data_IF_477029274643
#
_entry.id   IF_477029274643
#
_cell.length_a   1.000
_cell.length_b   1.000
_cell.length_c   1.000
_cell.angle_alpha   90.00
_cell.angle_beta   90.00
_cell.angle_gamma   90.00
#
_symmetry.space_group_name_H-M   'P 1'
#
loop_
_entity.id
_entity.type
_entity.pdbx_description
1 polymer ?
#
# COMPACT_ATOMS: atom_id res chain seq x y z
N UNK A 1 10.24 20.81 10.31
CA UNK A 1 10.35 19.53 9.39
C UNK A 1 9.65 19.01 9.14
N UNK A 2 9.47 18.78 7.07
CA UNK A 2 8.23 18.29 6.31
C UNK A 2 8.11 16.73 7.38
N UNK A 3 7.05 16.66 6.75
CA UNK A 3 6.12 15.26 7.48
C UNK A 3 6.75 14.16 6.06
N UNK A 4 7.69 13.30 6.52
CA UNK A 4 7.95 11.62 5.55
C UNK A 4 6.82 10.87 5.51
N UNK A 5 7.09 10.12 4.73
CA UNK A 5 5.98 8.97 4.24
C UNK A 5 6.35 7.83 3.17
N UNK A 6 6.17 6.35 4.31
CA UNK A 6 7.13 5.04 3.19
C UNK A 6 5.85 5.07 2.57
N UNK A 7 6.31 4.52 0.66
CA UNK A 7 5.27 3.70 0.33
C UNK A 7 5.99 2.97 -0.32
N UNK A 8 5.17 1.65 -0.05
CA UNK A 8 5.70 0.20 -0.32
C UNK A 8 5.12 0.13 -1.82
N UNK A 9 6.68 -0.74 -2.38
CA UNK A 9 5.95 -1.27 -4.16
C UNK A 9 5.27 0.04 -4.71
N UNK A 10 6.76 1.10 -4.56
CA UNK A 10 6.34 2.76 -4.95
C UNK A 10 6.75 2.79 -6.51
N UNK A 11 7.69 1.83 -6.99
CA UNK A 11 8.28 1.93 -8.27
C UNK A 11 7.58 1.74 -9.59
N UNK A 12 6.22 1.05 -9.05
CA UNK A 12 5.45 1.31 -10.39
C UNK A 12 3.98 1.79 -9.90
N UNK A 13 2.93 1.39 -11.25
CA UNK A 13 1.34 1.01 -10.88
C UNK A 13 1.38 2.06 -9.93
N UNK A 14 -0.13 1.58 -8.96
CA UNK A 14 -0.80 2.21 -8.13
C UNK A 14 0.30 3.27 -7.05
N UNK A 15 1.55 2.63 -6.57
CA UNK A 15 2.42 2.81 -5.47
C UNK A 15 3.00 4.08 -6.21
N UNK A 16 3.43 4.47 -7.24
CA UNK A 16 4.38 5.18 -8.29
C UNK A 16 3.55 6.32 -7.75
N UNK A 17 1.68 6.53 -8.79
CA UNK A 17 0.92 7.42 -8.59
C UNK A 17 0.98 7.73 -6.91
N UNK A 18 0.71 7.13 -5.83
CA UNK A 18 0.40 7.15 -4.50
C UNK A 18 1.38 8.32 -4.31
N UNK A 19 2.88 7.45 -4.52
CA UNK A 19 4.10 8.59 -4.14
C UNK A 19 4.05 9.92 -5.08
N UNK A 20 3.87 9.78 -6.18
CA UNK A 20 3.65 11.37 -6.55
C UNK A 20 2.43 12.41 -6.33
N UNK A 21 1.36 11.75 -6.05
CA UNK A 21 0.26 12.50 -5.32
C UNK A 21 0.64 13.03 -3.95
N UNK A 22 1.19 12.47 -2.89
CA UNK A 22 1.48 12.38 -1.94
C UNK A 22 2.99 13.74 -1.93
N UNK A 23 3.73 13.71 -2.76
CA UNK A 23 4.80 14.68 -3.20
C UNK A 23 4.46 15.96 -3.57
N UNK A 24 3.30 15.68 -4.05
CA UNK A 24 2.87 17.16 -4.56
C UNK A 24 1.81 18.13 -3.43
N UNK A 25 1.78 17.02 -2.66
CA UNK A 25 0.97 17.07 -1.27
C UNK A 25 2.39 18.05 -0.28
N UNK A 26 3.03 17.66 -0.27
CA UNK A 26 4.56 18.32 -0.40
C UNK A 26 4.96 17.70 1.07
N UNK A 27 4.27 16.30 1.00
CA UNK A 27 5.31 15.12 1.47
C UNK A 27 6.58 14.69 0.97
N UNK A 28 7.54 14.60 2.01
CA UNK A 28 8.51 13.73 1.62
C UNK A 28 9.05 12.00 1.46
N UNK A 29 9.07 11.67 0.28
CA UNK A 29 8.84 10.76 -0.02
C UNK A 29 9.92 9.18 0.45
N UNK A 30 9.67 8.58 1.08
CA UNK A 30 10.78 7.32 0.80
C UNK A 30 9.78 6.23 -0.19
N UNK A 31 10.82 6.14 -1.60
CA UNK A 31 10.25 5.23 -2.65
C UNK A 31 10.79 3.99 -2.27
N UNK A 32 9.79 3.02 -1.53
CA UNK A 32 10.31 1.70 -1.50
C UNK A 32 10.35 0.93 -2.83
N UNK A 33 10.87 -0.20 -3.15
CA UNK A 33 11.28 -1.20 -4.13
C UNK A 33 11.71 -2.10 -3.38
N UNK A 34 11.96 -3.56 -4.40
CA UNK A 34 12.38 -4.95 -4.03
C UNK A 34 13.70 -4.70 -5.01
N UNK A 35 13.31 -5.07 -6.63
CA UNK A 35 14.43 -5.50 -7.71
C UNK A 35 14.37 -3.91 -8.01
N UNK A 36 13.49 -3.73 -8.61
CA UNK A 36 13.72 -2.80 -9.96
C UNK A 36 14.33 -1.43 -9.36
N UNK A 37 15.60 -1.25 -9.57
CA UNK A 37 16.26 -0.04 -9.22
C UNK A 37 15.82 1.58 -9.86
N UNK A 38 16.05 1.28 -11.26
CA UNK A 38 15.95 1.62 -12.25
C UNK A 38 14.44 2.74 -12.77
N UNK A 39 13.28 1.72 -12.05
CA UNK A 39 12.09 2.45 -11.77
C UNK A 39 12.07 2.82 -10.34
N UNK A 40 12.49 2.53 -9.65
CA UNK A 40 12.26 3.26 -8.20
C UNK A 40 13.16 4.73 -8.30
N UNK A 41 14.28 5.00 -8.90
CA UNK A 41 15.12 6.09 -9.15
C UNK A 41 14.33 6.68 -10.31
N UNK A 42 13.70 6.52 -10.99
CA UNK A 42 12.91 7.04 -12.11
C UNK A 42 11.83 8.46 -11.43
N UNK A 43 11.36 7.06 -10.52
CA UNK A 43 10.06 8.04 -9.23
C UNK A 43 11.13 8.78 -8.96
N UNK A 44 11.99 8.68 -8.07
CA UNK A 44 12.48 9.33 -7.47
C UNK A 44 12.75 11.02 -7.92
N UNK A 45 13.81 10.37 -9.66
CA UNK A 45 13.64 11.82 -9.87
C UNK A 45 12.41 12.92 -10.41
N UNK A 46 11.31 11.89 -10.97
CA UNK A 46 10.22 12.52 -10.76
C UNK A 46 9.47 13.30 -9.90
N UNK A 47 9.82 13.05 -8.67
CA UNK A 47 9.26 13.88 -7.72
C UNK A 47 10.00 14.68 -7.26
N UNK A 48 11.55 14.68 -7.61
CA UNK A 48 12.81 15.79 -7.43
C UNK A 48 11.92 17.01 -8.74
N UNK A 49 11.32 16.66 -9.49
CA UNK A 49 11.44 17.96 -11.13
C UNK A 49 10.27 18.23 -10.10
N UNK A 50 9.20 17.89 -9.35
CA UNK A 50 8.17 18.19 -8.98
C UNK A 50 8.48 19.13 -7.65
N UNK A 51 9.70 19.35 -7.68
CA UNK A 51 10.30 20.19 -6.36
C UNK A 51 10.23 19.75 -4.98
N UNK A 52 9.87 18.26 -4.49
CA UNK A 52 9.67 17.36 -3.63
C UNK A 52 10.92 17.07 -2.89
N UNK A 53 11.19 16.48 -1.69
CA UNK A 53 12.16 15.66 -1.50
C UNK A 53 11.62 14.22 -1.69
N UNK A 54 12.95 13.34 -2.01
CA UNK A 54 12.61 11.75 -2.19
C UNK A 54 13.87 11.07 -2.33
N UNK A 55 13.31 10.19 -1.67
CA UNK A 55 14.81 9.05 -2.00
C UNK A 55 14.23 7.50 -2.22
N UNK A 56 15.28 6.72 -2.42
CA UNK A 56 14.94 5.52 -2.57
C UNK A 56 14.59 4.33 -1.70
N UNK A 57 14.34 3.25 -1.56
CA UNK A 57 14.69 2.39 -0.46
C UNK A 57 14.29 1.20 -0.51
N UNK A 58 15.55 0.19 -0.21
CA UNK A 58 15.30 -1.28 -0.97
C UNK A 58 15.48 -1.95 -0.12
N UNK A 59 14.26 -3.08 0.15
CA UNK A 59 14.11 -4.04 1.20
C UNK A 59 12.99 -5.16 0.25
N UNK A 60 13.27 -6.69 0.57
CA UNK A 60 11.81 -7.23 0.72
C UNK A 60 10.92 -7.10 1.50
N UNK A 61 9.62 -7.04 1.65
CA UNK A 61 8.84 -7.31 2.53
C UNK A 61 8.15 -8.29 2.85
N UNK A 62 8.73 -8.78 2.55
CA UNK A 62 8.48 -10.87 2.61
C UNK A 62 10.03 -11.14 3.78
N UNK A 63 10.82 -10.77 4.08
CA UNK A 63 12.03 -10.53 5.01
C UNK A 63 11.88 -9.69 6.26
N UNK A 64 11.59 -10.12 6.85
CA UNK A 64 11.59 -10.07 8.02
C UNK A 64 12.72 -8.93 8.85
N UNK A 65 13.75 -9.81 9.01
CA UNK A 65 14.97 -9.52 9.23
C UNK A 65 16.04 -8.10 8.04
N UNK A 66 15.57 -8.44 7.16
CA UNK A 66 16.03 -6.97 6.50
C UNK A 66 14.96 -6.01 6.25
N UNK A 67 13.73 -6.59 6.23
CA UNK A 67 12.87 -4.83 6.26
C UNK A 67 13.04 -4.51 7.95
N UNK A 68 13.18 -4.77 8.74
CA UNK A 68 13.45 -4.68 10.34
C UNK A 68 14.36 -3.48 10.29
N UNK A 69 15.55 -3.91 9.80
CA UNK A 69 17.23 -3.44 9.91
C UNK A 69 17.18 -2.33 9.27
N UNK A 70 16.36 -2.30 7.69
CA UNK A 70 16.82 -1.42 6.74
C UNK A 70 15.60 0.00 7.09
N UNK A 71 14.49 -0.59 8.11
CA UNK A 71 13.72 0.37 8.62
C UNK A 71 14.53 1.22 9.56
N UNK A 72 15.26 0.17 10.16
CA UNK A 72 15.34 0.89 11.91
C UNK A 72 16.52 1.83 11.52
N UNK A 73 17.65 1.74 10.59
CA UNK A 73 18.81 2.64 10.06
C UNK A 73 18.17 3.69 9.29
N UNK A 74 17.03 3.81 8.77
CA UNK A 74 16.23 4.70 8.22
C UNK A 74 15.84 5.57 8.77
N UNK A 75 15.52 5.36 10.45
CA UNK A 75 14.33 5.79 11.31
C UNK A 75 15.87 6.81 11.95
N UNK A 76 16.95 6.19 12.07
CA UNK A 76 18.13 6.63 12.68
C UNK A 76 18.36 8.17 11.81
N UNK A 77 18.48 7.75 10.67
CA UNK A 77 19.06 8.81 9.62
C UNK A 77 18.99 9.74 9.60
N UNK A 78 16.99 9.05 9.11
CA UNK A 78 16.18 10.77 8.89
C UNK A 78 14.69 10.62 9.73
N UNK A 79 14.88 9.76 10.75
CA UNK A 79 13.68 10.52 11.65
C UNK A 79 12.60 9.43 11.64
N UNK A 80 11.47 9.28 12.69
CA UNK A 80 10.46 8.11 11.67
C UNK A 80 9.44 9.00 11.65
N UNK A 81 8.80 8.38 10.61
CA UNK A 81 7.68 8.24 9.64
C UNK A 81 6.70 8.91 9.93
N UNK A 82 6.00 10.00 9.46
CA UNK A 82 4.26 10.63 9.77
C UNK A 82 3.46 9.62 9.07
N UNK A 83 3.44 8.86 8.11
CA UNK A 83 3.18 8.47 7.06
C UNK A 83 3.41 6.61 6.46
N UNK A 84 2.64 5.89 6.67
CA UNK A 84 2.98 4.51 5.76
C UNK A 84 1.92 4.36 4.66
N UNK A 85 2.36 4.05 3.83
CA UNK A 85 0.92 3.42 3.08
C UNK A 85 1.73 1.76 2.48
N UNK A 86 1.45 0.91 2.84
CA UNK A 86 1.70 -0.74 2.71
C UNK A 86 0.62 -0.72 1.37
N UNK A 87 1.62 -0.79 0.38
CA UNK A 87 1.02 -1.44 -0.73
C UNK A 87 1.64 -2.32 -1.67
N UNK A 88 2.77 -2.80 -1.15
CA UNK A 88 3.41 -3.80 -1.96
C UNK A 88 2.69 -5.14 -2.06
N UNK A 89 3.06 -5.40 -3.69
CA UNK A 89 1.72 -7.12 -2.84
C UNK A 89 2.36 -7.70 -4.54
N UNK A 90 1.99 -8.77 -4.58
CA UNK A 90 2.18 -10.05 -5.46
C UNK A 90 0.87 -10.76 -5.69
N UNK A 91 0.41 -11.01 -7.16
CA UNK A 91 -0.72 -12.73 -7.12
C UNK A 91 0.21 -13.70 -7.65
N UNK A 92 -0.13 -14.86 -7.31
CA UNK A 92 -0.13 -15.97 -8.23
C UNK A 92 -1.22 -16.47 -8.30
N UNK A 93 -2.40 -16.45 -9.01
CA UNK A 93 -3.15 -17.36 -9.36
C UNK A 93 -3.13 -18.29 -9.72
N UNK A 94 -4.12 -19.13 -9.30
CA UNK A 94 -4.46 -20.64 -9.37
C UNK A 94 -5.55 -21.21 -9.31
N UNK A 95 -6.50 -22.19 -9.73
CA UNK A 95 -7.53 -22.94 -9.69
C UNK A 95 -6.99 -23.54 -8.12
N UNK A 96 -7.96 -23.50 -6.88
CA UNK A 96 -7.07 -24.39 -5.72
C UNK A 96 -6.99 -25.52 -5.78
N UNK A 97 -7.49 -26.48 -6.06
CA UNK A 97 -6.33 -28.02 -6.14
C UNK A 97 -4.82 -28.08 -7.18
N UNK A 98 -4.72 -26.93 -8.32
CA UNK A 98 -3.93 -26.56 -8.74
C UNK A 98 -2.82 -25.32 -7.99
N UNK A 99 -3.30 -25.33 -7.41
CA UNK A 99 -2.36 -24.25 -6.07
C UNK A 99 -1.24 -24.85 -5.29
N UNK A 100 0.25 -24.66 -5.97
CA UNK A 100 1.48 -25.35 -4.97
C UNK A 100 1.72 -24.54 -3.65
N UNK A 101 2.48 -25.41 -2.87
CA UNK A 101 2.30 -24.30 -1.36
C UNK A 101 3.30 -23.28 -1.57
N UNK A 102 4.03 -22.70 -2.85
CA UNK A 102 5.12 -22.15 -3.31
C UNK A 102 3.91 -21.35 -3.61
N UNK A 103 2.77 -21.15 -4.06
CA UNK A 103 2.05 -20.39 -4.86
C UNK A 103 1.45 -19.60 -3.95
N UNK A 104 1.23 -20.41 -2.79
CA UNK A 104 0.19 -19.52 -1.88
C UNK A 104 1.39 -18.82 -0.51
N UNK A 105 2.70 -19.51 -0.25
CA UNK A 105 3.48 -18.85 0.42
C UNK A 105 3.96 -17.57 -0.16
N UNK A 106 4.48 -17.92 -1.14
CA UNK A 106 4.81 -16.40 -1.70
C UNK A 106 4.11 -15.40 -1.43
N UNK A 107 2.68 -15.23 -2.07
CA UNK A 107 1.19 -14.50 -1.93
C UNK A 107 1.40 -14.08 -0.20
N UNK A 108 1.27 -15.20 0.57
CA UNK A 108 0.97 -14.61 2.18
C UNK A 108 2.08 -14.12 2.86
N UNK A 109 3.30 -14.33 2.11
CA UNK A 109 4.36 -13.77 3.04
C UNK A 109 4.41 -12.26 2.33
N UNK A 110 4.85 -12.23 1.02
CA UNK A 110 4.62 -10.84 0.98
C UNK A 110 3.59 -9.90 1.10
N UNK A 111 2.45 -10.22 1.00
CA UNK A 111 1.30 -9.25 1.15
C UNK A 111 0.57 -9.37 2.68
N UNK A 112 0.48 -10.59 3.28
CA UNK A 112 0.16 -10.74 4.54
C UNK A 112 1.40 -10.33 5.79
N UNK A 113 2.20 -11.15 5.83
CA UNK A 113 3.55 -10.67 6.80
C UNK A 113 4.13 -9.35 6.49
N UNK A 114 4.15 -8.91 4.74
CA UNK A 114 4.81 -7.69 4.67
C UNK A 114 4.03 -6.34 5.37
N UNK A 115 3.04 -6.53 5.70
CA UNK A 115 2.20 -5.40 6.57
C UNK A 115 2.53 -5.34 7.91
N UNK A 116 2.92 -6.62 8.54
CA UNK A 116 3.62 -6.66 9.59
C UNK A 116 4.95 -6.68 10.16
N UNK A 117 5.63 -6.83 8.53
CA UNK A 117 7.45 -6.37 8.40
C UNK A 117 7.82 -5.42 8.38
N UNK A 118 6.93 -4.46 8.00
CA UNK A 118 7.11 -3.08 7.77
C UNK A 118 6.44 -2.36 8.57
N UNK A 119 5.36 -2.76 9.20
CA UNK A 119 4.10 -1.58 10.84
C UNK A 119 5.28 -1.87 11.69
N UNK A 120 5.91 -3.45 12.12
CA UNK A 120 6.33 -3.41 13.41
C UNK A 120 7.31 -2.43 13.83
N UNK A 121 8.57 -2.55 13.40
CA UNK A 121 9.54 -1.39 13.63
C UNK A 121 9.05 0.14 13.11
N UNK A 122 7.80 0.53 12.32
CA UNK A 122 7.71 1.85 12.42
C UNK A 122 7.04 2.64 13.42
N UNK A 123 5.68 1.66 14.04
CA UNK A 123 4.52 1.74 14.61
C UNK A 123 4.96 2.65 16.20
N UNK A 124 6.19 1.95 16.49
CA UNK A 124 6.63 2.84 18.60
C UNK A 124 7.58 4.19 17.95
N UNK A 125 7.98 4.31 16.78
CA UNK A 125 8.79 5.55 16.84
C UNK A 125 7.68 7.11 15.84
N UNK A 126 6.49 6.03 15.61
CA UNK A 126 5.18 7.23 14.91
C UNK A 126 4.79 7.56 16.67
N UNK A 127 4.39 6.64 17.16
CA UNK A 127 3.72 7.22 18.57
C UNK A 127 4.76 7.66 19.50
N UNK A 128 5.74 7.60 19.41
CA UNK A 128 6.68 8.77 19.90
C UNK A 128 7.23 10.18 19.64
N UNK A 129 6.79 10.41 18.15
CA UNK A 129 6.54 11.45 17.51
C UNK A 129 5.23 12.79 18.55
N UNK A 130 4.52 11.88 19.33
CA UNK A 130 3.34 12.49 19.59
C UNK A 130 2.63 13.34 18.85
N UNK A 131 2.54 13.47 17.68
CA UNK A 131 2.20 14.50 16.21
C UNK A 131 0.84 13.90 15.64
N UNK A 132 0.72 12.70 16.20
CA UNK A 132 -0.75 11.55 15.30
C UNK A 132 0.34 11.15 14.07
N UNK A 133 -0.31 10.52 13.19
CA UNK A 133 0.51 9.72 11.93
C UNK A 133 -0.63 9.46 10.86
N UNK A 134 -0.20 8.66 9.97
CA UNK A 134 -1.32 8.06 8.84
C UNK A 134 -0.99 6.79 8.81
N UNK A 135 -1.72 5.80 8.68
CA UNK A 135 -1.74 4.49 7.91
C UNK A 135 -2.59 4.14 6.52
N UNK A 136 -2.16 3.60 5.77
CA UNK A 136 -3.14 3.14 4.99
C UNK A 136 -2.49 1.89 3.92
N UNK A 137 -3.37 0.71 4.31
CA UNK A 137 -3.06 -0.20 3.66
C UNK A 137 -4.25 -0.88 2.60
N UNK A 138 -3.35 -1.50 1.62
CA UNK A 138 -3.82 -1.34 0.68
C UNK A 138 -4.27 -2.90 0.07
N UNK A 139 -5.63 -3.09 0.44
CA UNK A 139 -6.39 -4.65 -0.03
C UNK A 139 -6.70 -4.60 -1.59
N UNK A 140 -7.98 -5.51 -1.75
CA UNK A 140 -8.66 -5.20 -2.49
C UNK A 140 -9.77 -5.93 -2.85
N UNK A 141 -11.24 -5.53 -4.06
CA UNK A 141 -11.60 -6.04 -3.86
C UNK A 141 -12.16 -7.31 -3.50
N UNK A 142 -10.84 -8.31 -3.85
CA UNK A 142 -11.10 -9.59 -4.12
C UNK A 142 -10.35 -10.10 -2.07
N UNK A 143 -10.28 -9.22 -1.35
CA UNK A 143 -10.18 -9.26 -0.28
C UNK A 143 -11.60 -9.15 0.66
N UNK A 144 -12.48 -8.82 0.05
CA UNK A 144 -14.03 -8.17 0.47
C UNK A 144 -14.74 -9.48 0.01
N UNK A 145 -15.02 -9.57 -1.38
CA UNK A 145 -15.52 -10.67 -1.88
C UNK A 145 -15.13 -12.06 -2.46
N UNK A 146 -13.97 -12.08 -2.45
CA UNK A 146 -13.14 -13.37 -3.09
C UNK A 146 -13.25 -13.27 -4.17
N UNK A 147 -12.35 -14.22 -5.19
CA UNK A 147 -12.03 -13.99 -6.33
C UNK A 147 -11.53 -15.71 -6.62
N UNK A 148 -12.48 -15.85 -8.10
CA UNK A 148 -12.19 -17.40 -8.20
C UNK A 148 -10.47 -17.23 -8.68
N UNK A 149 -9.80 -18.30 -8.19
CA UNK A 149 -8.68 -18.37 -8.39
C UNK A 149 -7.44 -17.90 -7.47
N UNK A 150 -7.96 -16.75 -6.76
CA UNK A 150 -7.39 -15.82 -5.79
C UNK A 150 -7.50 -17.07 -4.23
N UNK A 151 -7.69 -17.86 -4.21
CA UNK A 151 -7.73 -17.76 -2.72
C UNK A 151 -6.47 -17.52 -2.03
N UNK A 152 -5.27 -17.89 -2.07
CA UNK A 152 -4.26 -17.06 -1.37
C UNK A 152 -4.26 -15.52 -1.33
N UNK A 153 -4.41 -14.72 -2.67
CA UNK A 153 -4.75 -13.60 -2.83
C UNK A 153 -5.84 -12.51 -1.74
N UNK A 154 -6.63 -13.62 -1.90
CA UNK A 154 -7.94 -13.26 -0.91
C UNK A 154 -8.35 -13.13 0.60
N UNK A 155 -7.51 -14.53 0.80
CA UNK A 155 -6.88 -14.64 2.25
C UNK A 155 -6.18 -13.79 2.79
N UNK A 156 -5.13 -12.64 1.88
CA UNK A 156 -4.40 -12.07 2.34
C UNK A 156 -4.54 -10.37 1.97
N UNK A 157 -5.17 -10.41 1.21
CA UNK A 157 -6.44 -9.03 1.22
C UNK A 157 -7.36 -8.93 2.32
N UNK A 158 -8.27 -10.15 2.34
CA UNK A 158 -9.39 -10.34 3.63
C UNK A 158 -8.31 -9.98 5.05
N UNK A 159 -7.08 -10.66 5.11
CA UNK A 159 -6.40 -10.89 6.83
C UNK A 159 -6.10 -9.44 6.69
N UNK A 160 -5.43 -8.36 5.77
CA UNK A 160 -5.59 -6.90 6.03
C UNK A 160 -6.57 -6.09 6.24
N UNK A 161 -7.35 -6.43 5.88
CA UNK A 161 -8.81 -5.71 6.26
C UNK A 161 -9.34 -5.86 7.53
N UNK A 162 -8.89 -7.20 8.59
CA UNK A 162 -8.89 -7.43 9.60
C UNK A 162 -7.93 -6.67 10.38
N UNK A 163 -6.92 -6.90 10.14
CA UNK A 163 -5.55 -6.35 10.92
C UNK A 163 -5.95 -4.54 10.71
N UNK A 164 -5.88 -4.22 9.96
CA UNK A 164 -6.09 -2.55 9.99
C UNK A 164 -7.12 -1.98 11.00
N UNK A 165 -8.45 -2.91 11.23
CA UNK A 165 -9.57 -2.37 12.12
C UNK A 165 -8.60 -3.18 13.66
N UNK A 166 -8.10 -3.98 13.41
CA UNK A 166 -7.46 -4.11 14.77
C UNK A 166 -6.74 -2.74 15.17
N UNK A 167 -5.84 -2.56 14.33
CA UNK A 167 -4.11 -2.17 14.55
C UNK A 167 -4.63 -0.54 15.44
N UNK A 168 -6.09 -0.15 14.06
CA UNK A 168 -6.65 1.82 14.29
C UNK A 168 -7.21 1.45 15.30
N UNK A 169 -7.66 0.33 16.47
CA UNK A 169 -8.10 0.42 17.67
C UNK A 169 -7.68 0.83 18.85
N UNK A 170 -5.91 -0.09 18.48
CA UNK A 170 -4.49 0.43 19.11
C UNK A 170 -4.12 1.43 19.34
N UNK A 171 -4.30 2.20 18.10
CA UNK A 171 -3.25 3.67 17.73
C UNK A 171 -4.34 4.67 17.29
N UNK A 172 -5.62 4.76 17.73
CA UNK A 172 -6.13 5.65 18.05
C UNK A 172 -6.01 7.10 18.82
N UNK A 173 -5.98 6.47 20.18
CA UNK A 173 -5.36 7.13 21.33
C UNK A 173 -4.24 8.21 20.66
N UNK A 174 -3.44 7.34 19.78
CA UNK A 174 -1.90 8.20 19.63
C UNK A 174 -2.50 9.24 18.31
N UNK A 175 -3.65 9.32 18.36
CA UNK A 175 -4.10 10.41 16.68
C UNK A 175 -3.08 9.63 15.64
N UNK A 176 -3.05 8.30 15.41
CA UNK A 176 -2.63 7.78 14.38
C UNK A 176 -3.85 6.85 13.82
N UNK A 177 -4.31 7.54 12.53
CA UNK A 177 -5.40 7.15 11.55
C UNK A 177 -4.98 6.05 10.65
N UNK A 178 -5.66 5.03 11.10
CA UNK A 178 -5.34 3.43 10.22
C UNK A 178 -6.34 3.10 9.13
N UNK A 179 -6.27 3.14 8.04
CA UNK A 179 -8.08 2.58 7.20
C UNK A 179 -7.20 1.68 5.77
N UNK A 180 -7.74 1.51 5.51
CA UNK A 180 -7.80 0.21 4.21
C UNK A 180 -8.82 0.86 3.36
N UNK A 181 -7.39 0.76 1.80
CA UNK A 181 -7.98 0.96 0.39
C UNK A 181 -8.38 -0.29 -0.04
N UNK A 182 -9.36 -0.46 -0.54
CA UNK A 182 -9.86 -2.06 -1.52
C UNK A 182 -10.07 -1.27 -2.83
N UNK A 183 -9.10 -1.31 -3.77
CA UNK A 183 -9.22 -0.97 -5.44
C UNK A 183 -9.51 -2.50 -6.18
N UNK A 184 -10.95 -1.51 -6.56
CA UNK A 184 -11.74 -2.80 -8.18
C UNK A 184 -10.36 -3.17 -8.70
N UNK A 185 -10.78 -3.61 -10.57
CA UNK A 185 -9.46 -3.80 -11.51
C UNK A 185 -9.03 -2.21 -11.52
N UNK A 186 -7.85 -2.15 -11.11
CA UNK A 186 -7.30 -0.56 -12.16
C UNK A 186 -6.11 -1.03 -12.97
N UNK A 187 -6.33 0.14 -14.12
CA UNK A 187 -5.34 -0.09 -15.24
C UNK A 187 -3.59 0.31 -14.87
N UNK A 188 -3.12 -1.08 -14.40
CA UNK A 188 -1.48 -1.51 -14.66
C UNK A 188 -0.75 -1.95 -14.89
N UNK A 189 0.64 -2.17 -15.11
CA UNK A 189 1.17 -3.61 -15.92
C UNK A 189 0.82 -4.79 -14.72
N UNK A 190 0.00 -4.97 -13.58
CA UNK A 190 -0.20 -5.99 -13.62
C UNK A 190 -1.46 -6.65 -14.21
N UNK A 191 -2.73 -5.81 -14.77
CA UNK A 191 -4.13 -6.30 -15.08
C UNK A 191 -3.89 -5.98 -16.43
N UNK A 192 -2.68 -5.97 -16.99
CA UNK A 192 -2.31 -5.90 -18.62
C UNK A 192 -3.01 -6.90 -19.35
N UNK A 193 -2.72 -8.39 -18.66
CA UNK A 193 -2.72 -9.58 -19.79
C UNK A 193 -4.29 -10.12 -18.97
N UNK A 194 -5.03 -8.58 -18.55
CA UNK A 194 -6.31 -9.18 -18.59
C UNK A 194 -7.45 -8.75 -19.51
N UNK A 195 -8.33 -9.85 -19.97
CA UNK A 195 -9.14 -9.51 -21.17
C UNK A 195 -10.13 -8.31 -20.59
N UNK A 196 -10.75 -6.78 -20.55
CA UNK A 196 -10.98 -5.80 -19.97
C UNK A 196 -12.27 -5.85 -20.30
N UNK A 197 -13.32 -6.89 -21.05
CA UNK A 197 -14.61 -7.20 -21.70
C UNK A 197 -15.02 -7.70 -20.20
N UNK A 198 -13.81 -8.94 -19.99
CA UNK A 198 -14.72 -9.91 -19.08
C UNK A 198 -15.20 -8.96 -17.57
N UNK A 199 -14.82 -7.84 -17.37
CA UNK A 199 -14.97 -7.37 -15.80
C UNK A 199 -15.98 -6.12 -16.20
N UNK A 200 -15.69 -5.11 -17.67
CA UNK A 200 -17.16 -4.03 -17.80
C UNK A 200 -18.36 -4.09 -17.49
N UNK A 201 -18.22 -5.68 -17.60
CA UNK A 201 -19.96 -6.06 -17.09
C UNK A 201 -20.41 -5.97 -15.94
N UNK A 202 -19.55 -6.50 -15.17
CA UNK A 202 -19.45 -6.27 -13.16
C UNK A 202 -19.20 -5.02 -13.11
N UNK A 203 -18.87 -3.99 -13.29
CA UNK A 203 -18.35 -2.62 -12.91
C UNK A 203 -19.36 -1.86 -13.62
N UNK A 204 -20.74 -1.24 -12.75
CA UNK A 204 -21.16 0.26 -13.39
C UNK A 204 -20.97 1.29 -13.79
N UNK A 205 -19.59 1.32 -13.54
CA UNK A 205 -18.79 2.53 -14.08
C UNK A 205 -18.54 2.72 -15.33
N UNK A 206 -18.68 1.05 -15.75
CA UNK A 206 -18.31 0.69 -17.72
C UNK A 206 -16.87 0.89 -17.60
N UNK A 207 -16.18 1.17 -16.86
CA UNK A 207 -14.59 0.98 -17.10
C UNK A 207 -13.67 0.65 -16.18
N UNK A 208 -12.22 0.43 -16.18
CA UNK A 208 -11.28 0.33 -15.15
C UNK A 208 -11.24 1.59 -14.67
N UNK A 209 -10.73 1.19 -13.53
CA UNK A 209 -9.87 2.55 -12.62
C UNK A 209 -8.57 2.98 -13.37
N UNK A 210 -8.59 4.17 -12.61
CA UNK A 210 -6.80 4.17 -12.64
C UNK A 210 -6.32 4.67 -11.71
N UNK A 211 -4.57 4.46 -11.90
CA UNK A 211 -4.06 4.67 -10.39
C UNK A 211 -3.98 5.48 -9.92
N UNK A 212 -4.30 7.27 -10.74
CA UNK A 212 -4.27 8.21 -10.26
C UNK A 212 -5.83 8.58 -9.05
N UNK A 213 -6.48 7.91 -9.58
CA UNK A 213 -7.83 7.45 -8.63
C UNK A 213 -7.77 7.00 -7.64
N UNK A 214 -7.01 6.04 -7.28
CA UNK A 214 -6.57 5.11 -6.13
C UNK A 214 -5.68 6.09 -5.38
N UNK A 215 -4.79 6.99 -6.17
CA UNK A 215 -3.78 8.14 -5.09
C UNK A 215 -4.48 9.38 -4.61
N UNK A 216 -5.53 9.62 -5.39
CA UNK A 216 -6.49 10.77 -4.99
C UNK A 216 -7.26 10.15 -3.73
N UNK A 217 -7.51 9.36 -3.72
CA UNK A 217 -7.94 8.59 -2.38
C UNK A 217 -6.73 8.86 -1.04
N UNK A 218 -5.61 7.76 -0.86
CA UNK A 218 -4.81 7.74 -0.69
C UNK A 218 -4.31 8.94 -0.15
N UNK A 219 -3.84 10.33 -1.01
CA UNK A 219 -3.66 11.35 -0.66
C UNK A 219 -4.34 11.88 0.35
N UNK A 220 -5.87 11.68 0.32
CA UNK A 220 -7.06 12.38 0.69
C UNK A 220 -7.08 12.08 2.49
N UNK A 221 -6.73 10.49 2.54
CA UNK A 221 -6.31 9.95 3.80
C UNK A 221 -5.32 9.99 4.90
N UNK A 222 -4.27 10.49 3.75
CA UNK A 222 -2.86 10.75 4.53
C UNK A 222 -2.70 12.78 5.11
N UNK A 223 -4.04 13.51 4.26
CA UNK A 223 -4.38 14.42 4.48
C UNK A 223 -4.89 14.88 6.19
N UNK A 224 -4.86 16.01 6.50
CA UNK A 224 -5.21 16.82 7.62
C UNK A 224 -6.89 16.27 7.85
N UNK A 225 -7.80 16.52 6.19
CA UNK A 225 -8.83 16.31 6.27
C UNK A 225 -9.74 15.47 6.71
N UNK A 226 -8.86 13.83 6.93
CA UNK A 226 -9.32 13.12 7.54
C UNK A 226 -8.85 12.35 8.41
N UNK A 227 -8.35 13.00 9.77
CA UNK A 227 -8.23 13.00 10.48
C UNK A 227 -9.37 12.04 11.73
N UNK A 228 -10.20 12.51 11.33
CA UNK A 228 -11.51 11.39 11.91
C UNK A 228 -11.79 10.53 11.21
N UNK A 229 -11.05 10.19 10.60
CA UNK A 229 -11.50 8.86 9.61
C UNK A 229 -10.28 7.56 9.88
N UNK A 230 -10.60 6.64 10.39
CA UNK A 230 -9.96 5.58 10.91
C UNK A 230 -11.03 4.23 10.96
N UNK A 231 -10.34 3.23 10.92
CA UNK A 231 -10.22 1.63 11.09
C UNK A 231 -11.88 1.42 9.68
N UNK A 232 -11.76 2.84 8.72
CA UNK A 232 -12.47 2.04 7.66
C UNK A 232 -12.21 1.14 6.26
N UNK A 233 -13.09 0.56 5.91
CA UNK A 233 -12.81 0.25 4.77
C UNK A 233 -13.17 0.37 3.75
N UNK A 234 -12.13 1.23 2.63
CA UNK A 234 -13.13 2.37 1.52
C UNK A 234 -12.73 1.41 0.45
N UNK A 235 -13.70 1.43 -0.64
CA UNK A 235 -13.73 0.69 -1.40
C UNK A 235 -13.66 1.35 -2.84
N UNK A 236 -13.06 1.66 -3.39
CA UNK A 236 -12.45 2.56 -4.71
C UNK A 236 -12.64 1.59 -6.13
N UNK A 237 -14.15 1.62 -6.37
CA UNK A 237 -13.80 -0.05 -7.65
C UNK A 237 -14.96 0.20 -8.86
N UNK A 238 -15.48 1.26 -8.86
CA UNK A 238 -16.35 1.29 -9.76
C UNK A 238 -17.83 1.53 -9.60
N UNK A 239 -18.22 0.92 -8.61
CA UNK A 239 -19.41 0.63 -7.86
C UNK A 239 -18.92 -1.14 -7.78
N UNK A 240 -18.71 -2.09 -8.31
CA UNK A 240 -17.97 -3.08 -8.32
C UNK A 240 -18.73 -3.69 -6.92
N UNK A 241 -19.01 -2.99 -5.90
CA UNK A 241 -19.48 -3.87 -4.56
C UNK A 241 -20.05 -2.53 -3.80
#
# INVERSE_FOLDING_TARGET
MKNQVLVTGASRGIGREIAIALARDGFEIAVHYNTNVDAAEAVVQEIKKLGASARSLRFDVGDREAAAATLEAEIEQHGAFYGVVCNAGIHNDNAFPAMDGEAWDSVIRTNLDGFYNVLHPLVMPMVQLRRGGRIVVMSSVSGIMGNRGQVNYSAAKGGLIAATKALAVELGKRRIAVNCVAPGVIETEMTEALDPKHYLDMIPARRLGRPEEVAGLVAYLLSPNAEYITRQVISINGGML
#
